data_IF_532455335129
#
_entry.id   IF_532455335129
#
_cell.length_a   1.000
_cell.length_b   1.000
_cell.length_c   1.000
_cell.angle_alpha   90.00
_cell.angle_beta   90.00
_cell.angle_gamma   90.00
#
_symmetry.space_group_name_H-M   'P 1'
#
loop_
_entity.id
_entity.type
_entity.pdbx_description
1 polymer ?
#
# COMPACT_ATOMS: atom_id res chain seq x y z
N UNK A 1 -24.17 -30.70 -32.04
CA UNK A 1 -23.26 -30.10 -32.96
C UNK A 1 -22.80 -28.75 -32.62
N UNK A 2 -21.55 -28.42 -31.64
CA UNK A 2 -21.10 -27.74 -30.51
C UNK A 2 -19.76 -27.35 -31.40
N UNK A 3 -19.89 -25.92 -31.89
CA UNK A 3 -19.13 -25.39 -33.11
C UNK A 3 -18.03 -24.49 -31.73
N UNK A 4 -17.28 -24.95 -31.36
CA UNK A 4 -15.90 -24.46 -30.71
C UNK A 4 -14.86 -23.43 -31.47
N UNK A 5 -15.46 -22.13 -31.00
CA UNK A 5 -14.73 -20.99 -31.60
C UNK A 5 -13.28 -21.09 -30.68
N UNK A 6 -12.38 -21.63 -31.72
CA UNK A 6 -11.03 -21.46 -31.25
C UNK A 6 -10.42 -19.96 -31.42
N UNK A 7 -10.33 -19.65 -30.68
CA UNK A 7 -9.44 -18.32 -30.47
C UNK A 7 -8.31 -18.43 -30.90
N UNK A 8 -7.84 -17.71 -32.35
CA UNK A 8 -5.89 -18.20 -32.66
C UNK A 8 -5.39 -17.31 -31.38
N UNK A 9 -4.19 -17.94 -31.08
CA UNK A 9 -3.43 -18.05 -30.73
C UNK A 9 -2.23 -17.38 -31.77
N UNK A 10 -2.37 -16.25 -32.02
CA UNK A 10 -1.73 -15.41 -33.28
C UNK A 10 -0.25 -14.28 -32.38
N UNK A 11 0.76 -14.51 -31.76
CA UNK A 11 1.65 -13.02 -31.38
C UNK A 11 1.32 -12.12 -32.61
N UNK A 12 0.54 -11.28 -32.50
CA UNK A 12 0.99 -10.06 -33.21
C UNK A 12 2.00 -8.95 -32.19
N UNK A 13 3.18 -9.09 -33.14
CA UNK A 13 4.30 -8.09 -32.79
C UNK A 13 3.42 -7.13 -32.84
N UNK A 14 3.00 -6.24 -31.47
CA UNK A 14 2.71 -4.80 -31.37
C UNK A 14 3.98 -4.17 -31.31
N UNK A 15 4.82 -3.28 -32.55
CA UNK A 15 5.58 -2.69 -32.37
C UNK A 15 6.08 -2.42 -31.06
N UNK A 16 7.15 -3.08 -30.20
CA UNK A 16 7.89 -2.53 -28.95
C UNK A 16 7.34 -1.06 -28.67
N UNK A 17 7.13 0.07 -28.45
CA UNK A 17 7.36 1.27 -27.99
C UNK A 17 8.77 1.12 -27.78
N UNK A 18 9.69 2.43 -28.28
CA UNK A 18 10.85 2.86 -27.36
C UNK A 18 10.48 3.08 -25.91
N UNK A 19 11.47 2.56 -25.70
CA UNK A 19 11.43 3.27 -23.96
C UNK A 19 11.43 4.84 -24.19
N UNK A 20 10.73 5.04 -23.13
CA UNK A 20 10.61 6.96 -23.11
C UNK A 20 9.64 7.75 -24.32
N UNK A 21 9.03 6.81 -24.92
CA UNK A 21 8.23 7.03 -25.88
C UNK A 21 6.66 7.99 -24.73
N UNK A 22 6.44 9.22 -25.69
CA UNK A 22 5.41 9.70 -24.70
C UNK A 22 4.00 9.19 -25.14
N UNK A 23 3.05 8.81 -23.54
CA UNK A 23 1.98 8.19 -23.43
C UNK A 23 0.95 9.68 -23.54
N UNK A 24 1.54 10.66 -22.46
CA UNK A 24 0.04 11.27 -22.37
C UNK A 24 0.99 13.08 -22.77
N UNK A 25 -0.17 13.92 -23.14
CA UNK A 25 0.70 15.52 -23.09
C UNK A 25 1.18 16.13 -22.27
N UNK A 26 1.78 16.99 -22.47
CA UNK A 26 2.61 17.55 -21.87
C UNK A 26 1.95 18.94 -20.60
N UNK A 27 1.65 18.99 -19.40
CA UNK A 27 0.54 19.39 -18.63
C UNK A 27 -0.54 18.20 -18.11
N UNK A 28 -0.69 16.82 -18.48
CA UNK A 28 -1.30 16.43 -17.85
C UNK A 28 -1.48 15.96 -16.40
N UNK A 29 -2.02 15.60 -15.79
CA UNK A 29 -2.18 15.22 -14.13
C UNK A 29 -1.62 13.96 -14.33
N UNK A 30 -1.69 12.65 -15.19
CA UNK A 30 -1.33 11.43 -15.06
C UNK A 30 0.27 11.32 -14.69
N UNK A 31 0.48 10.21 -13.85
CA UNK A 31 1.86 10.19 -13.42
C UNK A 31 3.06 9.19 -14.30
N UNK A 32 2.18 8.54 -15.32
CA UNK A 32 2.63 7.26 -16.39
C UNK A 32 2.60 8.08 -17.06
N UNK A 33 3.34 9.21 -17.61
CA UNK A 33 3.30 9.95 -18.71
C UNK A 33 4.40 9.41 -20.32
N UNK A 34 4.96 8.66 -19.76
CA UNK A 34 6.03 8.01 -20.97
C UNK A 34 5.84 6.27 -20.72
N UNK A 35 6.32 5.77 -21.95
CA UNK A 35 6.38 4.22 -21.65
C UNK A 35 7.38 3.75 -21.59
N UNK A 36 7.55 2.80 -20.37
CA UNK A 36 9.25 2.46 -19.95
C UNK A 36 8.91 0.54 -20.19
N UNK A 37 10.15 -0.19 -20.54
CA UNK A 37 10.20 -1.54 -20.78
C UNK A 37 9.94 -2.19 -18.99
N UNK A 38 9.41 -1.90 -18.32
CA UNK A 38 8.66 -2.29 -17.11
C UNK A 38 7.38 -2.83 -17.19
N UNK A 39 7.18 -4.19 -16.09
CA UNK A 39 5.97 -4.63 -15.52
C UNK A 39 5.83 -4.30 -13.91
N UNK A 40 5.36 -3.36 -14.24
CA UNK A 40 4.89 -2.73 -12.99
C UNK A 40 4.42 -3.85 -11.63
N UNK A 41 4.59 -4.04 -10.35
CA UNK A 41 4.14 -5.20 -9.80
C UNK A 41 2.74 -4.91 -9.20
N UNK A 42 1.71 -6.57 -9.34
CA UNK A 42 0.75 -5.86 -8.51
C UNK A 42 0.96 -6.40 -7.34
N UNK A 43 -0.32 -5.52 -6.30
CA UNK A 43 -0.55 -6.12 -5.33
C UNK A 43 -0.74 -7.69 -4.76
N UNK A 44 -0.50 -8.54 -3.84
CA UNK A 44 -0.87 -9.85 -3.97
C UNK A 44 -0.23 -10.72 -4.79
N UNK A 45 1.02 -10.41 -5.46
CA UNK A 45 1.32 -10.94 -6.54
C UNK A 45 0.99 -11.77 -7.68
N UNK A 46 1.64 -12.44 -8.28
CA UNK A 46 0.75 -13.62 -9.27
C UNK A 46 -0.07 -14.52 -8.79
N UNK A 47 0.29 -14.95 -7.39
CA UNK A 47 -0.42 -16.02 -6.79
C UNK A 47 -1.67 -15.57 -5.89
N UNK A 48 -2.43 -14.70 -6.24
CA UNK A 48 -3.38 -14.41 -5.37
C UNK A 48 -4.68 -15.82 -5.94
N UNK A 49 -4.68 -16.69 -5.13
CA UNK A 49 -5.43 -17.74 -5.22
C UNK A 49 -7.02 -17.35 -4.92
N UNK A 50 -7.68 -16.77 -5.73
CA UNK A 50 -9.49 -16.85 -5.66
C UNK A 50 -9.44 -17.49 -4.06
N UNK A 51 -10.33 -17.00 -3.58
CA UNK A 51 -11.45 -17.74 -2.55
C UNK A 51 -12.49 -18.24 -3.66
N UNK A 52 -13.50 -19.56 -3.14
CA UNK A 52 -14.61 -19.92 -3.73
C UNK A 52 -15.37 -18.84 -3.64
N UNK A 53 -16.57 -19.08 -4.36
CA UNK A 53 -17.67 -17.99 -4.54
C UNK A 53 -18.67 -17.98 -3.21
N UNK A 54 -18.50 -19.39 -2.42
CA UNK A 54 -19.65 -19.74 -1.66
C UNK A 54 -18.42 -19.41 -0.14
N UNK A 55 -17.11 -19.08 -0.37
CA UNK A 55 -15.88 -18.89 1.08
C UNK A 55 -16.50 -18.22 2.12
N UNK A 56 -17.46 -17.27 1.93
CA UNK A 56 -18.17 -17.07 3.69
C UNK A 56 -19.64 -17.42 3.85
N UNK A 57 -20.02 -18.20 2.93
CA UNK A 57 -21.08 -18.85 3.39
C UNK A 57 -20.78 -20.59 3.61
N UNK A 58 -19.73 -21.19 3.94
CA UNK A 58 -19.68 -22.34 4.66
C UNK A 58 -19.92 -22.45 5.59
N UNK A 59 -20.19 -24.00 6.12
CA UNK A 59 -20.28 -24.58 7.74
C UNK A 59 -19.23 -24.09 8.91
N UNK A 60 -18.19 -23.79 8.05
CA UNK A 60 -17.10 -23.76 8.81
C UNK A 60 -16.64 -22.65 8.97
N UNK A 61 -16.76 -21.48 7.97
CA UNK A 61 -17.11 -20.05 8.27
C UNK A 61 -17.96 -19.49 9.03
N UNK A 62 -19.25 -20.22 8.97
CA UNK A 62 -20.24 -19.91 9.70
C UNK A 62 -20.42 -20.02 10.99
N UNK A 63 -19.63 -21.52 11.30
CA UNK A 63 -19.34 -21.17 12.85
C UNK A 63 -18.44 -20.69 13.55
N UNK A 64 -17.62 -20.46 12.70
CA UNK A 64 -15.99 -20.01 13.50
C UNK A 64 -15.73 -18.30 13.44
N UNK A 65 -17.06 -17.92 12.77
CA UNK A 65 -16.70 -16.15 12.16
C UNK A 65 -17.55 -15.51 13.32
N UNK A 66 -17.14 -14.76 14.37
CA UNK A 66 -17.57 -13.67 14.81
C UNK A 66 -17.22 -12.51 14.95
N UNK A 67 -18.80 -11.39 14.61
CA UNK A 67 -17.86 -10.64 14.04
C UNK A 67 -17.74 -9.42 14.98
N UNK A 68 -16.31 -8.88 15.19
CA UNK A 68 -15.94 -8.05 16.21
C UNK A 68 -15.89 -6.42 15.55
N UNK A 69 -14.18 -6.22 15.81
CA UNK A 69 -14.60 -4.38 15.67
C UNK A 69 -14.50 -4.17 13.89
N UNK A 70 -15.11 -2.84 13.17
CA UNK A 70 -15.28 -2.46 12.21
C UNK A 70 -13.90 -1.43 12.10
N UNK A 71 -13.13 -2.30 10.90
CA UNK A 71 -11.71 -1.12 10.05
C UNK A 71 -11.72 -0.64 8.80
N UNK A 72 -11.24 0.28 8.72
CA UNK A 72 -11.13 0.65 7.12
C UNK A 72 -10.01 0.65 6.35
N UNK A 73 -9.87 -0.05 5.84
CA UNK A 73 -8.65 -0.23 4.52
C UNK A 73 -8.58 1.45 3.54
N UNK A 74 -7.96 2.28 3.64
CA UNK A 74 -7.58 3.33 3.07
C UNK A 74 -6.70 3.42 1.88
N UNK A 75 -6.65 4.08 1.12
CA UNK A 75 -5.56 4.26 0.09
C UNK A 75 -5.50 6.29 0.19
N UNK A 76 -4.16 6.84 0.05
CA UNK A 76 -3.92 8.11 0.14
C UNK A 76 -2.66 8.37 -0.79
N UNK A 77 -2.55 9.74 -1.05
CA UNK A 77 -1.26 10.43 -2.00
C UNK A 77 -1.47 11.88 -1.77
N UNK A 78 0.05 12.50 -2.28
CA UNK A 78 0.13 13.68 -1.82
C UNK A 78 -0.67 14.82 -3.58
N UNK A 79 -1.59 15.30 -2.78
CA UNK A 79 -2.23 15.65 -3.31
C UNK A 79 -1.61 17.00 -5.07
N UNK A 80 -1.70 17.06 -5.61
CA UNK A 80 -1.39 18.75 -6.58
C UNK A 80 -2.25 19.56 -5.97
N UNK A 81 -2.25 20.56 -5.65
CA UNK A 81 -2.75 21.80 -5.73
C UNK A 81 -2.88 22.25 -7.11
N UNK A 82 -4.18 22.60 -7.74
CA UNK A 82 -4.48 22.73 -9.02
C UNK A 82 -4.76 24.08 -8.73
N UNK A 83 -4.35 24.99 -7.90
CA UNK A 83 -4.85 26.26 -7.86
C UNK A 83 -3.49 27.23 -7.82
N UNK A 84 -2.29 25.89 -7.24
CA UNK A 84 -1.32 26.61 -7.01
C UNK A 84 -0.15 25.55 -7.45
N UNK A 85 0.33 25.53 -8.90
CA UNK A 85 0.93 24.76 -9.22
C UNK A 85 2.63 24.52 -8.72
N UNK A 86 2.72 25.25 -7.92
CA UNK A 86 4.08 25.54 -7.38
C UNK A 86 4.19 24.76 -6.08
N UNK A 87 3.58 23.98 -5.51
CA UNK A 87 3.35 23.58 -4.51
C UNK A 87 4.03 22.37 -4.57
N UNK A 88 4.53 21.88 -3.45
CA UNK A 88 5.20 20.36 -3.40
C UNK A 88 4.40 19.84 -3.49
N UNK A 89 4.79 18.77 -4.62
CA UNK A 89 3.50 17.69 -4.61
C UNK A 89 3.87 16.10 -3.98
N UNK A 90 5.05 15.60 -2.80
CA UNK A 90 5.13 14.58 -1.88
C UNK A 90 5.28 13.39 -2.71
N UNK A 91 4.92 12.78 -2.68
CA UNK A 91 4.48 11.53 -2.79
C UNK A 91 4.26 11.42 -4.47
N UNK A 92 3.16 12.35 -5.18
CA UNK A 92 2.68 12.63 -6.47
C UNK A 92 4.14 13.00 -7.35
N UNK A 93 5.30 13.84 -6.82
CA UNK A 93 5.81 14.15 -7.40
C UNK A 93 7.34 13.33 -7.54
N UNK A 94 7.07 12.18 -6.65
CA UNK A 94 7.65 10.83 -6.55
C UNK A 94 7.36 10.10 -7.67
N UNK A 95 5.96 10.04 -7.80
CA UNK A 95 5.43 9.02 -8.72
C UNK A 95 5.49 9.69 -10.23
N UNK A 96 5.23 10.77 -10.51
CA UNK A 96 6.03 11.50 -11.64
C UNK A 96 7.10 10.95 -12.05
N UNK A 97 8.25 11.62 -10.78
CA UNK A 97 9.77 11.16 -11.35
C UNK A 97 9.97 9.48 -11.37
N UNK A 98 9.47 8.41 -11.18
CA UNK A 98 9.35 7.52 -11.25
C UNK A 98 8.35 6.61 -12.35
N UNK A 99 7.14 7.97 -12.98
CA UNK A 99 6.41 7.08 -14.44
C UNK A 99 5.93 6.26 -13.44
N UNK A 100 5.12 6.25 -12.50
CA UNK A 100 4.80 5.16 -11.60
C UNK A 100 3.61 5.63 -10.54
N UNK A 101 2.24 4.87 -10.89
CA UNK A 101 1.07 4.56 -9.55
C UNK A 101 1.81 4.38 -8.34
N UNK A 102 1.51 5.57 -7.53
CA UNK A 102 2.26 5.06 -6.40
C UNK A 102 0.65 5.71 -5.10
N UNK A 103 0.84 5.02 -4.67
CA UNK A 103 -0.68 5.43 -3.11
C UNK A 103 0.29 4.66 -2.05
N UNK A 104 -0.07 5.24 -0.90
CA UNK A 104 0.19 5.17 0.49
C UNK A 104 -0.93 4.12 0.48
N UNK A 105 -1.20 2.66 1.51
CA UNK A 105 -2.07 2.13 1.91
C UNK A 105 -2.15 1.37 2.91
N UNK A 106 -3.12 1.28 3.76
CA UNK A 106 -2.93 0.87 5.30
C UNK A 106 -4.00 1.14 5.48
N UNK A 107 -4.21 0.40 7.19
CA UNK A 107 -5.75 0.07 7.84
C UNK A 107 -5.94 1.02 9.18
N UNK A 108 -6.88 1.63 9.36
CA UNK A 108 -7.51 2.28 10.50
C UNK A 108 -8.54 1.96 11.51
N UNK A 109 -8.37 2.40 12.43
CA UNK A 109 -9.68 2.02 13.21
C UNK A 109 -10.26 3.32 13.83
N UNK A 110 -10.03 4.06 12.91
CA UNK A 110 -10.66 5.57 13.36
C UNK A 110 -11.63 5.67 12.41
N UNK A 111 -12.53 6.21 12.85
CA UNK A 111 -14.15 6.16 12.57
C UNK A 111 -14.09 6.87 11.38
N UNK A 112 -13.17 8.61 11.42
CA UNK A 112 -12.52 10.02 10.38
C UNK A 112 -11.38 9.29 9.70
N UNK A 113 -11.28 8.95 8.47
CA UNK A 113 -10.50 9.22 7.74
C UNK A 113 -9.24 10.16 7.64
N UNK A 114 -10.18 11.22 7.73
CA UNK A 114 -9.55 13.00 8.28
C UNK A 114 -8.52 13.22 9.15
N UNK A 115 -8.69 12.26 10.16
CA UNK A 115 -8.04 12.54 11.38
C UNK A 115 -6.94 11.42 11.24
N UNK A 116 -6.97 10.55 10.73
CA UNK A 116 -5.89 9.96 10.61
C UNK A 116 -4.83 10.40 8.93
N UNK A 117 -5.54 11.30 8.30
CA UNK A 117 -4.66 11.82 7.13
C UNK A 117 -4.10 13.20 7.80
N UNK A 118 -4.41 13.76 8.85
CA UNK A 118 -3.94 15.24 9.69
C UNK A 118 -2.85 14.41 10.47
N UNK A 119 -2.80 13.32 10.82
CA UNK A 119 -1.67 12.86 11.50
C UNK A 119 -0.37 12.23 10.66
N UNK A 120 -0.75 11.35 9.21
CA UNK A 120 0.18 11.34 8.16
C UNK A 120 0.45 13.19 7.80
N UNK A 121 -0.14 13.95 7.87
CA UNK A 121 0.25 15.22 7.55
C UNK A 121 1.76 15.82 8.37
N UNK A 122 1.31 15.65 10.06
CA UNK A 122 1.67 16.02 10.67
C UNK A 122 3.47 15.57 10.44
N UNK A 123 3.57 14.08 10.96
CA UNK A 123 4.74 13.51 10.30
C UNK A 123 5.08 13.38 9.64
N UNK A 124 4.67 13.90 8.63
CA UNK A 124 5.59 14.13 7.10
C UNK A 124 5.98 12.43 6.84
N UNK A 125 4.96 11.53 6.52
CA UNK A 125 5.81 10.29 6.63
C UNK A 125 5.91 10.22 5.22
N UNK A 126 6.91 9.01 5.62
CA UNK A 126 7.75 8.95 4.23
C UNK A 126 8.50 9.84 3.56
N UNK A 127 8.57 10.86 4.21
CA UNK A 127 9.56 12.42 2.88
C UNK A 127 10.61 12.01 3.14
N UNK A 128 11.44 11.43 4.22
CA UNK A 128 13.09 11.10 4.23
C UNK A 128 13.35 10.36 3.35
N UNK A 129 14.29 10.62 2.45
CA UNK A 129 15.00 9.56 1.51
C UNK A 129 16.73 10.02 0.94
N UNK A 130 17.35 9.47 0.44
CA UNK A 130 18.81 9.92 -0.20
C UNK A 130 18.37 10.97 -1.12
N UNK A 131 19.62 12.01 -1.34
CA UNK A 131 19.92 13.21 -2.36
C UNK A 131 20.13 12.43 -3.25
N UNK A 132 20.55 13.12 -4.95
CA UNK A 132 21.50 12.34 -5.79
C UNK A 132 22.99 12.46 -5.44
N UNK A 133 23.62 13.16 -4.56
CA UNK A 133 25.09 13.00 -4.12
C UNK A 133 25.19 11.71 -2.47
N UNK A 134 23.98 11.15 -2.93
CA UNK A 134 23.64 10.54 -1.17
C UNK A 134 23.85 11.05 0.12
N UNK A 135 23.19 12.32 0.48
CA UNK A 135 23.51 12.85 1.84
C UNK A 135 21.57 12.73 2.03
N UNK A 136 21.68 12.27 3.46
CA UNK A 136 20.33 12.27 3.79
C UNK A 136 19.20 13.80 3.56
N UNK A 137 17.91 13.65 2.86
CA UNK A 137 16.83 14.89 2.46
C UNK A 137 15.86 14.48 2.86
N UNK A 138 14.98 15.99 3.43
CA UNK A 138 13.73 15.33 3.29
C UNK A 138 12.63 15.71 1.84
N UNK A 139 12.02 14.85 1.17
CA UNK A 139 11.03 15.79 0.13
C UNK A 139 10.25 16.85 0.81
N UNK A 140 9.90 17.71 0.29
CA UNK A 140 8.95 19.03 0.30
C UNK A 140 7.29 18.27 -0.33
N UNK A 141 5.81 18.84 0.31
CA UNK A 141 4.62 17.97 0.12
C UNK A 141 3.92 16.83 0.94
N UNK A 142 4.65 16.13 1.34
CA UNK A 142 4.85 15.10 2.25
C UNK A 142 3.49 15.54 3.70
N UNK A 143 3.44 16.87 3.48
CA UNK A 143 2.25 17.21 4.36
C UNK A 143 0.72 17.46 3.68
N UNK A 144 0.72 17.33 2.43
CA UNK A 144 -0.15 17.55 1.93
C UNK A 144 -1.20 16.20 1.53
N UNK A 145 -1.40 15.18 2.40
CA UNK A 145 -2.04 13.57 2.06
C UNK A 145 -3.29 13.80 1.69
N UNK A 146 -3.94 13.34 1.03
CA UNK A 146 -5.40 13.38 0.61
C UNK A 146 -6.25 12.41 0.47
N UNK A 147 -7.05 11.75 0.81
CA UNK A 147 -7.14 10.57 0.25
C UNK A 147 -7.83 10.24 -0.85
N UNK A 148 -7.88 8.68 -1.54
CA UNK A 148 -8.35 8.35 -2.91
C UNK A 148 -8.95 7.40 -2.52
N UNK A 149 -10.48 7.66 -3.64
CA UNK A 149 -11.19 6.67 -3.50
C UNK A 149 -10.68 5.31 -4.11
N UNK A 150 -10.89 4.09 -3.57
CA UNK A 150 -10.88 2.36 -3.92
C UNK A 150 -12.13 2.48 -4.73
N UNK A 151 -11.96 2.09 -5.52
CA UNK A 151 -13.20 2.01 -6.89
C UNK A 151 -12.65 0.17 -7.62
N UNK A 152 -13.02 -0.50 -6.95
CA UNK A 152 -12.93 -2.14 -7.52
C UNK A 152 -13.94 -2.41 -8.54
N UNK A 153 -13.48 -2.82 -9.60
CA UNK A 153 -14.48 -2.96 -10.79
C UNK A 153 -15.06 -4.26 -10.44
N UNK A 154 -14.97 -5.28 -9.65
CA UNK A 154 -15.91 -6.32 -9.36
C UNK A 154 -16.45 -6.07 -7.43
N UNK A 155 -17.58 -6.80 -7.50
CA UNK A 155 -17.85 -6.54 -5.96
C UNK A 155 -17.13 -7.55 -5.11
N UNK A 156 -17.07 -7.32 -4.23
CA UNK A 156 -17.18 -8.17 -2.77
C UNK A 156 -17.67 -9.65 -2.85
N UNK A 157 -17.47 -10.97 -1.86
CA UNK A 157 -17.39 -12.18 -2.48
C UNK A 157 -19.37 -12.20 -1.47
N UNK A 158 -20.16 -12.65 -1.92
CA UNK A 158 -21.74 -12.84 -1.01
C UNK A 158 -21.24 -13.37 0.11
N UNK A 159 -21.86 -12.33 1.00
CA UNK A 159 -21.83 -12.41 2.73
C UNK A 159 -20.67 -12.12 3.18
N UNK A 160 -19.45 -11.28 2.64
CA UNK A 160 -17.97 -11.21 2.90
C UNK A 160 -18.64 -10.27 3.74
N UNK A 161 -17.25 -10.35 4.88
CA UNK A 161 -17.16 -9.15 5.76
C UNK A 161 -16.61 -7.97 5.39
N UNK A 162 -16.06 -7.82 3.67
CA UNK A 162 -15.21 -6.89 3.43
C UNK A 162 -16.79 -6.25 2.54
N UNK A 163 -16.79 -4.64 2.32
CA UNK A 163 -17.56 -3.95 2.05
C UNK A 163 -17.08 -3.10 1.46
N UNK A 164 -17.28 -1.82 0.39
CA UNK A 164 -16.70 -0.91 -0.66
C UNK A 164 -17.60 -0.07 -0.03
N UNK A 165 -16.75 1.00 0.99
CA UNK A 165 -16.98 2.30 1.58
C UNK A 165 -16.94 3.23 0.92
N UNK A 166 -17.49 4.67 1.14
CA UNK A 166 -17.46 5.25 0.19
C UNK A 166 -16.14 6.22 -0.47
N UNK A 167 -14.89 6.01 0.61
CA UNK A 167 -13.75 6.24 0.06
C UNK A 167 -12.80 5.28 0.93
N UNK A 168 -12.90 4.03 1.28
CA UNK A 168 -12.62 3.44 1.62
C UNK A 168 -12.72 1.78 2.14
N UNK A 169 -12.04 0.62 2.10
CA UNK A 169 -13.29 -0.67 2.20
C UNK A 169 -13.51 -0.59 3.54
N UNK A 170 -14.27 -1.17 4.14
CA UNK A 170 -14.95 -1.27 5.42
C UNK A 170 -14.62 -2.70 5.96
N UNK A 171 -14.23 -3.46 6.98
CA UNK A 171 -13.48 -4.48 6.88
C UNK A 171 -14.58 -5.04 8.09
N UNK A 172 -14.98 -5.80 8.86
CA UNK A 172 -15.34 -6.39 9.84
C UNK A 172 -14.22 -7.51 10.37
N UNK A 173 -13.72 -7.00 10.99
CA UNK A 173 -12.97 -8.15 11.86
C UNK A 173 -13.61 -9.35 13.11
N UNK A 174 -12.92 -10.54 12.61
CA UNK A 174 -13.30 -11.43 13.87
C UNK A 174 -13.24 -10.43 15.15
N UNK A 175 -13.67 -11.26 15.94
CA UNK A 175 -13.87 -11.28 17.29
C UNK A 175 -12.22 -10.92 17.91
N UNK A 176 -11.37 -12.25 17.15
CA UNK A 176 -9.97 -12.40 18.18
C UNK A 176 -8.97 -11.92 16.90
N UNK A 177 -9.31 -10.93 15.70
CA UNK A 177 -8.48 -10.54 15.20
C UNK A 177 -7.94 -8.98 15.63
N UNK A 178 -6.96 -8.70 15.78
CA UNK A 178 -6.61 -7.14 15.98
C UNK A 178 -6.41 -6.68 14.99
N UNK A 179 -6.48 -4.79 14.94
CA UNK A 179 -6.25 -4.48 13.95
C UNK A 179 -4.87 -4.02 13.35
N UNK A 180 -3.82 -4.10 14.18
CA UNK A 180 -2.54 -4.64 14.08
C UNK A 180 -1.62 -5.85 13.43
N UNK A 181 -2.79 -6.88 13.73
CA UNK A 181 -2.35 -8.16 13.07
C UNK A 181 -2.97 -8.64 11.53
N UNK A 182 -4.27 -7.81 11.75
CA UNK A 182 -4.70 -8.01 10.01
C UNK A 182 -3.61 -6.70 9.05
N UNK A 183 -3.49 -5.69 9.69
CA UNK A 183 -2.55 -4.76 8.54
C UNK A 183 -1.19 -5.51 8.66
N UNK A 184 -0.59 -6.04 9.55
CA UNK A 184 0.37 -6.53 9.38
C UNK A 184 0.43 -7.80 7.94
N UNK A 185 -0.77 -8.62 8.14
CA UNK A 185 -1.15 -9.43 7.04
C UNK A 185 -1.33 -8.96 5.71
N UNK A 186 -2.00 -7.97 5.76
CA UNK A 186 -2.10 -7.27 4.77
C UNK A 186 -1.20 -6.51 4.05
N UNK A 187 -0.31 -5.59 4.65
CA UNK A 187 0.87 -5.68 4.26
C UNK A 187 1.63 -6.58 3.81
N UNK A 188 2.25 -8.00 4.60
CA UNK A 188 3.08 -8.80 3.95
C UNK A 188 2.18 -9.39 2.52
N UNK A 189 0.74 -9.59 2.59
CA UNK A 189 0.31 -10.37 0.99
C UNK A 189 0.52 -8.98 0.10
N UNK A 190 1.05 -7.43 0.69
CA UNK A 190 1.10 -6.42 -0.34
C UNK A 190 2.64 -6.49 -1.09
N UNK A 191 3.63 -6.88 -0.02
CA UNK A 191 4.79 -6.25 0.18
C UNK A 191 5.47 -6.62 -1.39
N UNK A 192 5.22 -8.00 -2.21
CA UNK A 192 5.68 -7.82 -3.51
C UNK A 192 5.28 -6.49 -4.18
N UNK A 193 4.79 -5.71 -3.67
CA UNK A 193 4.09 -4.80 -4.87
C UNK A 193 4.74 -3.25 -4.00
N UNK A 194 5.59 -3.39 -2.73
CA UNK A 194 5.86 -2.26 -1.62
C UNK A 194 6.96 -1.24 -2.78
N UNK A 195 7.25 -0.28 -2.58
CA UNK A 195 8.13 0.57 -3.47
C UNK A 195 9.74 0.16 -3.30
N UNK A 196 9.75 0.55 -1.56
CA UNK A 196 11.01 0.13 -1.00
C UNK A 196 11.56 -0.84 -1.13
N UNK A 197 10.81 -1.82 -1.23
CA UNK A 197 11.22 -3.70 -1.66
C UNK A 197 11.13 -3.79 -3.28
N UNK A 198 10.60 -3.05 -4.19
CA UNK A 198 10.85 -2.99 -5.62
C UNK A 198 12.35 -2.32 -5.99
N UNK A 199 12.60 -1.10 -5.20
CA UNK A 199 13.65 -0.22 -5.96
C UNK A 199 14.79 -2.05 -5.47
N UNK A 200 15.23 -2.61 -4.64
CA UNK A 200 15.87 -3.62 -4.09
C UNK A 200 16.06 -4.37 -4.72
N UNK A 201 14.73 -4.89 -6.33
CA UNK A 201 15.12 -5.69 -7.06
C UNK A 201 15.97 -5.22 -8.35
N UNK A 202 16.10 -6.49 -8.95
CA UNK A 202 16.68 -6.61 -10.57
C UNK A 202 15.87 -5.74 -11.62
N UNK A 203 14.58 -5.65 -11.53
CA UNK A 203 13.22 -4.97 -12.27
C UNK A 203 13.58 -3.78 -11.99
N UNK A 204 13.54 -3.48 -10.39
CA UNK A 204 13.26 -1.72 -10.04
C UNK A 204 14.76 -1.25 -10.32
N UNK A 205 15.83 -1.67 -10.17
CA UNK A 205 17.26 -1.30 -10.81
C UNK A 205 17.35 -1.11 -11.85
N UNK A 206 16.72 -1.71 -13.46
CA UNK A 206 16.80 -1.71 -14.42
C UNK A 206 16.16 -0.59 -14.83
N UNK A 207 14.95 -0.44 -14.17
CA UNK A 207 13.92 0.96 -14.72
C UNK A 207 14.73 1.89 -14.33
N UNK A 208 15.19 2.23 -12.76
CA UNK A 208 15.73 3.46 -12.09
C UNK A 208 16.99 3.84 -13.37
N UNK A 209 17.84 3.18 -13.97
CA UNK A 209 19.12 2.99 -14.60
C UNK A 209 18.92 3.66 -16.26
N UNK A 210 17.09 3.06 -16.69
CA UNK A 210 16.72 3.23 -17.90
C UNK A 210 15.88 4.73 -18.43
N UNK A 211 15.62 5.45 -17.20
CA UNK A 211 15.15 6.80 -16.35
C UNK A 211 16.32 7.79 -16.33
N UNK A 212 17.18 6.99 -16.11
CA UNK A 212 18.19 7.72 -15.36
C UNK A 212 18.86 8.57 -14.05
N UNK A 213 17.96 7.64 -13.22
CA UNK A 213 17.78 7.97 -11.63
C UNK A 213 18.51 7.19 -10.81
N UNK A 214 19.07 7.42 -9.61
CA UNK A 214 19.21 6.67 -8.61
C UNK A 214 18.01 5.82 -7.78
N UNK A 215 18.45 4.78 -7.90
CA UNK A 215 17.38 3.97 -7.06
C UNK A 215 16.77 4.25 -5.30
N UNK A 216 17.90 4.84 -4.78
CA UNK A 216 17.92 5.70 -3.10
C UNK A 216 17.23 7.21 -3.54
N UNK A 217 17.19 7.68 -4.73
CA UNK A 217 16.46 8.95 -4.75
C UNK A 217 15.10 8.51 -4.92
N UNK A 218 14.81 7.66 -4.53
CA UNK A 218 13.07 6.82 -4.32
C UNK A 218 12.92 6.46 -3.05
N UNK A 219 13.58 5.55 -2.55
CA UNK A 219 13.63 5.08 -1.55
C UNK A 219 13.33 6.17 -0.24
N UNK A 220 11.86 5.37 0.50
CA UNK A 220 11.46 6.33 1.88
C UNK A 220 11.60 5.96 2.99
N UNK A 221 11.68 7.20 3.70
CA UNK A 221 11.99 6.56 5.33
C UNK A 221 11.02 8.15 6.37
N UNK A 222 10.55 7.29 7.28
CA UNK A 222 9.88 8.14 8.35
C UNK A 222 10.82 8.78 9.34
N UNK A 223 10.87 9.75 9.45
CA UNK A 223 11.62 10.28 10.95
C UNK A 223 10.68 10.57 11.73
N UNK A 224 10.65 9.25 13.24
CA UNK A 224 9.65 9.60 14.44
C UNK A 224 10.43 10.00 15.62
N UNK A 225 9.74 11.23 15.87
CA UNK A 225 10.33 11.85 17.05
C UNK A 225 10.11 12.06 18.37
N UNK A 226 10.77 10.66 19.22
CA UNK A 226 10.81 10.00 20.57
C UNK A 226 11.56 11.27 21.21
N UNK A 227 10.95 11.58 22.01
CA UNK A 227 11.66 13.21 23.29
C UNK A 227 12.81 13.22 22.55
N UNK A 228 13.92 13.43 22.67
CA UNK A 228 15.34 13.89 22.28
C UNK A 228 15.73 13.32 21.21
N UNK A 229 15.22 12.36 20.89
CA UNK A 229 16.12 11.20 19.34
C UNK A 229 14.98 11.29 18.71
N UNK A 230 15.09 11.20 17.17
CA UNK A 230 14.83 10.88 15.91
C UNK A 230 15.15 9.70 15.66
N UNK A 231 14.12 8.37 15.30
CA UNK A 231 14.20 7.10 15.14
C UNK A 231 14.10 7.70 13.55
N UNK A 232 14.49 7.38 12.76
CA UNK A 232 14.50 6.79 11.04
C UNK A 232 14.18 5.20 10.99
N UNK A 233 12.99 5.21 10.57
CA UNK A 233 12.36 3.89 9.69
C UNK A 233 12.20 4.05 8.28
N UNK A 234 12.15 2.84 7.74
CA UNK A 234 12.05 2.38 6.05
C UNK A 234 10.81 3.08 6.03
N UNK A 235 10.24 3.36 5.17
CA UNK A 235 7.93 3.31 5.28
C UNK A 235 7.95 1.87 4.66
N UNK A 236 6.86 1.45 5.19
CA UNK A 236 6.61 -0.21 4.70
C UNK A 236 5.40 -0.13 3.55
N UNK A 237 4.55 1.65 4.04
CA UNK A 237 3.21 1.22 2.89
C UNK A 237 2.69 1.90 1.87
N UNK A 238 3.80 2.49 0.99
CA UNK A 238 4.10 2.87 -0.35
C UNK A 238 3.67 1.68 -1.47
N UNK A 239 2.92 1.76 -2.06
CA UNK A 239 2.73 0.22 -3.04
C UNK A 239 2.46 1.42 -4.68
N UNK A 240 3.21 0.35 -5.45
CA UNK A 240 2.18 0.44 -6.74
C UNK A 240 1.04 -0.22 -7.05
N UNK A 241 -0.14 1.11 -6.80
CA UNK A 241 -1.30 0.45 -6.57
C UNK A 241 -1.92 1.91 -7.39
N UNK A 242 -2.96 1.14 -8.04
CA UNK A 242 -4.02 1.66 -8.96
C UNK A 242 -5.59 1.84 -8.31
N UNK A 243 -5.85 2.97 -7.65
CA UNK A 243 -7.23 2.47 -6.99
C UNK A 243 -8.09 2.68 -7.83
N UNK A 244 -8.58 2.74 -8.88
CA UNK A 244 -8.99 2.71 -9.94
C UNK A 244 -9.17 1.59 -10.49
N UNK A 245 -9.08 0.78 -10.57
CA UNK A 245 -8.67 -0.58 -11.21
C UNK A 245 -8.56 -2.11 -10.80
N UNK A 246 -8.39 -3.00 -11.11
CA UNK A 246 -8.40 -4.33 -11.06
C UNK A 246 -6.92 -4.62 -9.83
N UNK A 247 -6.48 -3.65 -9.11
CA UNK A 247 -5.55 -3.38 -8.21
C UNK A 247 -6.72 -3.51 -6.69
N UNK A 248 -7.10 -2.58 -6.90
CA UNK A 248 -8.64 -2.48 -6.24
C UNK A 248 -9.78 -3.62 -5.87
N UNK A 249 -9.44 -4.46 -6.95
CA UNK A 249 -10.24 -5.59 -6.99
C UNK A 249 -9.55 -6.82 -5.89
N UNK A 250 -7.94 -6.57 -6.09
CA UNK A 250 -6.85 -7.68 -5.60
C UNK A 250 -7.02 -7.07 -4.09
N UNK A 251 -7.12 -5.73 -3.43
CA UNK A 251 -7.20 -5.54 -2.30
C UNK A 251 -8.54 -6.02 -1.46
N UNK A 252 -9.37 -5.49 -2.18
CA UNK A 252 -10.73 -6.77 -1.63
C UNK A 252 -10.64 -8.07 -1.24
N UNK A 253 -9.91 -8.96 -2.61
CA UNK A 253 -9.70 -10.25 -1.87
C UNK A 253 -8.67 -10.66 -1.35
N UNK A 254 -7.98 -9.99 -1.22
CA UNK A 254 -6.36 -10.43 -0.33
C UNK A 254 -6.95 -10.05 1.22
N UNK A 255 -7.92 -8.70 1.32
CA UNK A 255 -8.60 -8.67 3.15
C UNK A 255 -9.50 -10.05 3.05
N UNK A 256 -10.28 -10.31 1.86
CA UNK A 256 -11.22 -11.51 2.35
C UNK A 256 -10.18 -12.61 2.59
N UNK A 257 -9.38 -13.23 1.50
CA UNK A 257 -8.97 -14.09 1.96
C UNK A 257 -7.76 -14.34 3.46
N UNK A 258 -7.70 -12.78 4.16
CA UNK A 258 -6.81 -12.79 5.05
C UNK A 258 -7.83 -13.16 6.85
N UNK A 259 -9.13 -12.61 6.25
CA UNK A 259 -10.45 -12.83 7.27
C UNK A 259 -10.87 -14.55 6.93
N UNK A 260 -10.87 -15.16 5.67
CA UNK A 260 -11.87 -16.56 5.54
C UNK A 260 -10.23 -17.41 6.23
N UNK A 261 -9.07 -17.38 5.87
CA UNK A 261 -7.67 -17.86 6.89
C UNK A 261 -7.98 -17.94 7.94
N UNK A 262 -8.39 -16.71 8.46
CA UNK A 262 -7.80 -16.54 9.94
C UNK A 262 -9.24 -17.34 10.89
N UNK A 263 -10.51 -17.53 10.52
CA UNK A 263 -11.75 -17.97 10.70
C UNK A 263 -11.64 -19.40 10.82
N UNK A 264 -11.03 -20.33 9.67
CA UNK A 264 -11.71 -21.55 9.24
C UNK A 264 -10.19 -22.20 9.12
N UNK A 265 -9.25 -21.61 9.24
CA UNK A 265 -7.81 -22.30 9.38
C UNK A 265 -6.56 -21.97 10.65
N UNK A 266 -6.94 -22.68 11.49
CA UNK A 266 -6.27 -22.25 13.03
C UNK A 266 -5.09 -22.62 13.11
N UNK A 267 -4.09 -23.05 11.92
CA UNK A 267 -2.60 -23.08 11.43
C UNK A 267 -2.47 -21.66 11.06
N UNK A 268 -3.30 -20.66 10.24
CA UNK A 268 -3.11 -19.72 9.92
C UNK A 268 -2.97 -18.87 11.12
N UNK A 269 -3.79 -18.59 12.57
CA UNK A 269 -3.31 -18.01 13.57
C UNK A 269 -2.15 -18.03 14.36
N UNK A 270 -1.17 -18.72 13.90
CA UNK A 270 0.37 -18.51 14.60
C UNK A 270 0.81 -16.86 14.37
N UNK A 271 0.31 -16.41 15.48
CA UNK A 271 0.93 -14.50 15.55
C UNK A 271 1.65 -14.28 14.47
N UNK A 272 1.95 -13.56 13.52
CA UNK A 272 2.83 -13.00 12.92
C UNK A 272 3.71 -12.02 13.83
N UNK A 273 4.48 -12.47 15.14
CA UNK A 273 4.66 -11.81 16.29
C UNK A 273 5.64 -10.77 16.14
N UNK A 274 5.09 -9.68 16.81
CA UNK A 274 6.29 -8.51 16.98
C UNK A 274 5.80 -7.71 18.10
N UNK A 275 4.91 -8.40 19.29
CA UNK A 275 4.39 -7.18 20.45
C UNK A 275 6.23 -7.02 20.91
N UNK A 276 6.93 -5.76 20.63
CA UNK A 276 7.89 -5.57 21.64
C UNK A 276 7.10 -5.98 23.39
N UNK A 277 8.29 -6.55 24.19
CA UNK A 277 7.98 -6.61 25.42
C UNK A 277 7.91 -5.45 26.07
N UNK A 278 7.69 -4.59 25.66
CA UNK A 278 7.91 -3.17 26.38
C UNK A 278 6.85 -1.82 26.32
N UNK A 279 5.88 -1.90 26.19
CA UNK A 279 4.72 -1.94 25.52
C UNK A 279 3.69 -2.38 26.94
N UNK A 280 4.38 -2.38 28.07
CA UNK A 280 3.71 -2.25 29.14
C UNK A 280 3.14 -1.32 29.24
N UNK A 281 2.04 -0.76 30.41
CA UNK A 281 1.34 1.30 31.16
C UNK A 281 2.98 1.31 31.63
N UNK A 282 3.17 2.53 31.90
CA UNK A 282 4.03 3.51 32.36
C UNK A 282 3.47 3.73 33.61
N UNK A 283 4.04 2.88 34.27
CA UNK A 283 3.40 3.24 36.11
C UNK A 283 4.34 4.16 36.89
N UNK A 284 3.94 4.95 37.50
CA UNK A 284 4.10 6.42 38.35
C UNK A 284 5.75 6.38 38.61
N UNK A 285 6.48 4.77 38.72
CA UNK A 285 7.53 4.56 38.79
C UNK A 285 8.67 4.53 38.07
N UNK A 286 8.35 4.74 36.87
CA UNK A 286 9.19 4.49 35.96
C UNK A 286 10.28 5.75 35.31
N UNK A 287 10.08 6.79 35.77
CA UNK A 287 10.89 7.78 35.87
C UNK A 287 12.09 7.70 36.40
N UNK A 288 13.11 6.52 36.31
CA UNK A 288 14.66 6.31 36.21
C UNK A 288 15.12 5.74 35.52
N UNK A 289 16.00 6.00 34.39
CA UNK A 289 16.68 5.06 33.97
C UNK A 289 17.17 5.53 32.23
N UNK A 290 18.88 5.94 32.12
CA UNK A 290 18.98 6.31 30.44
C UNK A 290 19.78 7.94 30.61
N UNK A 291 20.39 7.82 31.51
CA UNK A 291 21.77 8.27 31.26
C UNK A 291 23.20 7.70 30.62
N UNK A 292 23.91 8.01 30.08
CA UNK A 292 24.83 7.49 28.91
C UNK A 292 24.40 6.72 27.81
N UNK A 293 24.55 7.89 26.64
CA UNK A 293 26.21 7.04 25.91
C UNK A 293 26.66 8.72 25.02
N UNK A 294 28.18 8.86 25.53
CA UNK A 294 28.85 10.12 24.56
C UNK A 294 29.00 9.90 23.34
#
# INVERSE_FOLDING_TARGET
MTTTLKLPLKGTKRSRMAPGTQLLPDGSGGVVSHWWEVQWPRIGGQELLPLDDHAFTTPAFLQGYEAGRLVFIYACGCGQDHRNPSVANGLLGVAKRLYACLHKVSVTGQAHIRSRLRELNHHRYGCQTGSENGFPCSDRGFDNWIAQLILPLGTPLKASPVRVGGSCLEVRLPIDLSTEEFEERLHKHMRNAALNEWLDTEEGQAHCRQIGRNPDEFRRLTGYGFATETRISKAKEFYFFRPKSRDADRLVRIAEVIIHDWVTNPVARQLVSFKCKGQGFYGPDSAAVGSRIA
#
